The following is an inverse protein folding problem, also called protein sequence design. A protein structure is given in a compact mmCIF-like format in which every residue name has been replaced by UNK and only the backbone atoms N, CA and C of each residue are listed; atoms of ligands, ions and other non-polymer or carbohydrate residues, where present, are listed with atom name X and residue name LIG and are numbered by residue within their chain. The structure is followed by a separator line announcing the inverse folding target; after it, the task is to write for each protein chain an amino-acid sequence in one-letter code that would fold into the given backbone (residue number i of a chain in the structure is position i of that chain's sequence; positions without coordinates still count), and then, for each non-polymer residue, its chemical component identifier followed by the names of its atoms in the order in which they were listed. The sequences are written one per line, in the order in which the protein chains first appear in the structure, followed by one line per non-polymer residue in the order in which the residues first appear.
data_IF_826097924513
#
_entry.id   IF_826097924513
#
_cell.length_a   1.000
_cell.length_b   1.000
_cell.length_c   1.000
_cell.angle_alpha   90.00
_cell.angle_beta   90.00
_cell.angle_gamma   90.00
#
_symmetry.space_group_name_H-M   'P 1'
#
loop_
_entity.id
_entity.type
_entity.pdbx_description
1 polymer ?
#
# COMPACT_ATOMS: atom_id res chain seq x y z
N UNK A 1 1.48 43.58 8.36
CA UNK A 1 0.58 42.37 8.76
C UNK A 1 1.04 40.97 8.30
N UNK A 2 0.47 39.86 8.74
CA UNK A 2 0.28 38.56 8.98
C UNK A 2 1.50 38.06 8.46
N UNK A 3 2.50 37.58 9.16
CA UNK A 3 3.56 36.81 8.92
C UNK A 3 2.64 35.32 8.26
N UNK A 4 3.02 34.92 7.40
CA UNK A 4 2.94 33.71 6.85
C UNK A 4 3.67 32.49 7.56
N UNK A 5 3.03 31.96 8.82
CA UNK A 5 3.91 30.96 9.47
C UNK A 5 3.59 29.28 8.35
N UNK A 6 4.47 29.20 7.87
CA UNK A 6 4.65 28.36 7.34
C UNK A 6 4.63 27.16 8.14
N UNK A 7 3.66 26.74 8.38
CA UNK A 7 3.47 25.73 9.43
C UNK A 7 4.44 23.94 8.54
N UNK A 8 5.64 23.86 9.53
CA UNK A 8 6.78 23.30 9.27
C UNK A 8 5.69 21.88 9.34
N UNK A 9 5.59 20.84 8.10
CA UNK A 9 4.76 19.90 8.09
C UNK A 9 5.72 19.48 9.21
N UNK A 10 5.50 18.05 10.27
CA UNK A 10 5.83 16.92 10.83
C UNK A 10 6.16 16.12 9.84
N UNK A 11 7.90 16.25 10.18
CA UNK A 11 8.32 14.91 9.62
C UNK A 11 7.37 13.58 9.61
N UNK A 12 7.66 12.64 8.39
CA UNK A 12 6.75 11.34 8.49
C UNK A 12 7.59 10.45 9.83
N UNK A 13 6.86 9.99 10.63
CA UNK A 13 7.25 8.76 11.21
C UNK A 13 8.30 7.86 10.65
N UNK A 14 9.49 7.54 11.49
CA UNK A 14 10.30 6.58 10.93
C UNK A 14 9.56 5.70 10.95
N UNK A 15 8.80 4.29 11.14
CA UNK A 15 7.84 3.60 10.81
C UNK A 15 7.24 3.61 9.49
N UNK A 16 6.58 5.12 8.89
CA UNK A 16 6.03 4.89 7.76
C UNK A 16 7.54 4.63 6.54
N UNK A 17 8.24 5.48 6.77
CA UNK A 17 10.06 5.54 6.21
C UNK A 17 10.35 3.99 6.02
N UNK A 18 10.37 3.13 7.01
CA UNK A 18 10.67 2.19 6.83
C UNK A 18 9.70 1.17 6.47
N UNK A 19 8.09 1.15 6.38
CA UNK A 19 7.18 0.29 5.57
C UNK A 19 7.92 0.67 3.98
N UNK A 20 7.93 2.23 3.26
CA UNK A 20 8.16 2.34 2.38
C UNK A 20 9.27 1.63 1.50
N UNK A 21 10.48 1.40 2.35
CA UNK A 21 11.61 0.69 1.70
C UNK A 21 11.21 -0.74 1.54
N UNK A 22 10.73 -1.35 2.84
CA UNK A 22 10.27 -2.50 3.03
C UNK A 22 9.42 -2.68 1.47
N UNK A 23 8.45 -2.07 1.29
CA UNK A 23 8.15 -2.55 0.22
C UNK A 23 8.42 -1.87 -1.35
N UNK A 24 9.27 -1.32 -1.22
CA UNK A 24 10.12 -1.14 -2.42
C UNK A 24 11.07 -2.03 -2.84
N UNK A 25 11.53 -2.75 -1.88
CA UNK A 25 12.58 -4.09 -1.83
C UNK A 25 11.27 -5.39 -2.18
N UNK A 26 10.11 -5.45 -1.37
CA UNK A 26 9.54 -6.61 -2.27
C UNK A 26 9.31 -6.38 -3.34
N UNK A 27 9.19 -5.27 -3.91
CA UNK A 27 8.13 -5.06 -5.39
C UNK A 27 9.52 -4.93 -6.55
N UNK A 28 10.64 -4.59 -6.08
CA UNK A 28 11.60 -4.96 -6.66
C UNK A 28 11.74 -6.31 -7.30
N UNK A 29 11.61 -7.36 -5.90
CA UNK A 29 11.79 -8.40 -5.69
C UNK A 29 10.43 -9.33 -6.35
N UNK A 30 9.80 -8.61 -6.60
CA UNK A 30 8.28 -9.52 -7.25
C UNK A 30 8.45 -9.08 -8.82
N UNK A 31 9.37 -8.11 -9.15
CA UNK A 31 9.53 -7.89 -10.37
C UNK A 31 10.34 -8.83 -11.28
N UNK A 32 10.92 -9.58 -10.35
CA UNK A 32 12.05 -10.53 -10.75
C UNK A 32 11.89 -12.05 -10.51
N UNK A 33 10.31 -12.06 -9.89
CA UNK A 33 10.12 -13.46 -9.93
C UNK A 33 9.30 -14.08 -10.75
N UNK A 34 9.91 -15.34 -11.45
CA UNK A 34 9.53 -15.76 -12.42
C UNK A 34 8.02 -16.59 -12.20
N UNK A 35 7.33 -17.08 -11.47
CA UNK A 35 6.13 -17.37 -11.11
C UNK A 35 5.24 -16.91 -11.08
N UNK A 36 3.71 -16.22 -11.84
CA UNK A 36 3.13 -15.64 -12.06
C UNK A 36 2.27 -15.19 -10.67
N UNK A 37 1.84 -16.57 -10.04
CA UNK A 37 1.16 -16.44 -8.32
C UNK A 37 2.06 -15.84 -7.27
N UNK A 38 3.25 -15.91 -7.45
CA UNK A 38 4.15 -15.70 -6.24
C UNK A 38 4.34 -13.99 -7.03
N UNK A 39 4.79 -13.66 -7.74
CA UNK A 39 4.83 -12.75 -8.49
C UNK A 39 4.09 -11.73 -7.95
N UNK A 40 2.12 -11.87 -8.16
CA UNK A 40 0.80 -11.66 -7.94
C UNK A 40 1.27 -11.18 -6.21
N UNK A 41 1.80 -12.27 -5.34
CA UNK A 41 1.57 -12.02 -4.23
C UNK A 41 2.30 -10.90 -3.38
N UNK A 42 3.61 -11.09 -3.90
CA UNK A 42 4.48 -9.92 -3.72
C UNK A 42 4.95 -8.61 -4.25
N UNK A 43 4.07 -8.55 -5.21
CA UNK A 43 3.51 -7.48 -5.90
C UNK A 43 2.44 -6.56 -4.50
N UNK A 44 1.72 -7.95 -4.54
CA UNK A 44 0.24 -6.95 -3.35
C UNK A 44 0.66 -6.77 -1.85
N UNK A 45 1.77 -7.57 -1.73
CA UNK A 45 2.45 -7.16 -0.11
C UNK A 45 3.29 -6.12 -0.01
N UNK A 46 3.70 -5.89 -1.37
CA UNK A 46 4.66 -4.13 -1.43
C UNK A 46 3.40 -3.34 -1.28
N UNK A 47 2.32 -3.48 -2.29
CA UNK A 47 1.36 -2.54 -1.86
C UNK A 47 0.54 -2.06 -1.01
N UNK A 48 0.28 -3.47 0.07
CA UNK A 48 0.14 -3.39 1.76
C UNK A 48 0.96 -2.92 2.53
N UNK A 49 1.83 -2.77 2.20
CA UNK A 49 3.18 -2.24 2.83
C UNK A 49 3.11 -0.53 2.73
N UNK A 50 3.15 -0.38 1.42
CA UNK A 50 2.49 1.24 1.22
C UNK A 50 1.60 1.72 1.90
N UNK A 51 0.02 0.97 2.01
CA UNK A 51 -0.70 1.57 1.85
C UNK A 51 -0.62 1.79 4.15
N UNK A 52 0.07 0.59 4.73
CA UNK A 52 0.31 1.17 5.56
C UNK A 52 1.39 2.08 6.12
N UNK A 53 2.15 2.41 5.70
CA UNK A 53 3.31 3.65 5.54
C UNK A 53 2.16 4.73 5.77
N UNK A 54 1.68 5.18 4.63
CA UNK A 54 0.30 6.10 4.72
C UNK A 54 -0.35 6.30 5.92
N UNK A 55 -1.56 5.16 6.32
CA UNK A 55 -1.98 5.52 7.29
C UNK A 55 -1.23 5.47 8.65
N UNK A 56 0.47 5.10 8.58
CA UNK A 56 1.24 5.53 10.19
C UNK A 56 1.42 6.94 10.05
N UNK A 57 1.71 7.65 8.35
CA UNK A 57 2.23 9.26 8.25
C UNK A 57 0.83 10.07 8.78
N UNK A 58 -0.38 9.37 8.61
CA UNK A 58 -1.22 10.17 8.90
C UNK A 58 -1.85 10.13 10.41
N UNK A 59 -1.56 9.41 11.51
CA UNK A 59 -2.22 8.98 12.37
C UNK A 59 -3.20 8.52 12.74
N UNK A 60 -3.45 7.85 14.00
CA UNK A 60 -4.33 7.39 14.11
C UNK A 60 -5.83 7.67 14.35
N UNK A 61 -7.12 7.06 13.83
CA UNK A 61 -8.12 7.20 14.47
C UNK A 61 -8.16 6.44 15.28
N UNK A 62 -8.89 7.16 16.65
CA UNK A 62 -9.28 6.47 17.79
C UNK A 62 -9.11 4.76 17.92
N UNK A 63 -8.10 3.81 18.19
CA UNK A 63 -8.35 2.69 18.62
C UNK A 63 -8.98 2.43 19.83
N UNK A 64 -10.51 3.08 20.06
CA UNK A 64 -11.04 2.38 20.85
C UNK A 64 -11.45 0.92 20.53
N UNK A 65 -10.79 -0.30 21.29
CA UNK A 65 -11.10 -1.75 20.90
C UNK A 65 -12.10 -1.76 19.98
N UNK A 66 -12.01 -2.05 18.59
CA UNK A 66 -12.45 -2.22 17.94
C UNK A 66 -11.71 -3.65 16.67
N UNK A 67 -12.83 -4.34 16.02
CA UNK A 67 -12.63 -5.13 15.12
C UNK A 67 -11.25 -4.73 14.48
N UNK A 68 -10.36 -6.28 13.61
CA UNK A 68 -9.42 -6.20 12.63
C UNK A 68 -10.18 -5.27 11.49
N UNK A 69 -9.86 -4.42 11.33
CA UNK A 69 -10.79 -3.13 9.77
C UNK A 69 -9.18 -4.07 8.71
N UNK A 70 -9.52 -4.43 7.44
CA UNK A 70 -8.69 -4.65 6.84
C UNK A 70 -7.65 -2.76 6.36
N UNK A 71 -6.61 -2.76 5.90
CA UNK A 71 -5.51 -1.63 5.83
C UNK A 71 -6.27 -1.03 4.33
N UNK A 72 -6.96 -2.07 3.61
CA UNK A 72 -7.55 -1.09 2.66
C UNK A 72 -9.02 -0.64 3.32
N UNK A 73 -10.11 -1.16 3.11
CA UNK A 73 -11.25 -0.59 4.18
C UNK A 73 -10.81 1.08 5.49
N UNK A 74 -9.48 1.16 6.30
CA UNK A 74 -8.75 2.08 6.95
C UNK A 74 -8.22 3.01 6.29
N UNK A 75 -7.52 3.09 4.87
CA UNK A 75 -6.71 3.42 4.02
C UNK A 75 -8.45 4.28 2.86
N UNK A 76 -9.11 4.05 2.48
CA UNK A 76 -10.16 4.15 2.15
C UNK A 76 -11.19 5.59 2.83
N UNK A 77 -10.87 5.24 4.50
CA UNK A 77 -11.50 6.04 5.23
C UNK A 77 -10.96 7.16 5.48
N UNK A 78 -9.21 7.10 5.99
CA UNK A 78 -8.19 8.13 6.27
C UNK A 78 -8.21 8.77 5.38
N UNK A 79 -7.75 8.50 4.35
CA UNK A 79 -7.29 8.69 2.73
C UNK A 79 -8.23 8.63 1.31
N UNK A 80 -9.06 9.12 1.73
CA UNK A 80 -10.31 9.12 0.21
C UNK A 80 -9.81 9.26 -0.92
N UNK A 81 -8.61 10.70 -1.08
CA UNK A 81 -8.15 10.68 -2.45
C UNK A 81 -7.47 9.04 -2.93
N UNK A 82 -7.24 8.27 -1.75
CA UNK A 82 -7.05 6.91 -2.41
C UNK A 82 -8.05 5.78 -2.09
N UNK A 83 -8.94 6.13 -2.53
CA UNK A 83 -9.84 5.10 -2.05
C UNK A 83 -10.42 4.57 -3.14
N UNK A 84 -10.31 4.53 -4.90
CA UNK A 84 -9.72 3.77 -5.86
C UNK A 84 -8.88 3.06 -5.69
N UNK A 85 -8.18 3.11 -5.11
CA UNK A 85 -6.56 2.29 -4.92
C UNK A 85 -7.16 1.12 -3.66
N UNK A 86 -7.73 1.60 -2.94
CA UNK A 86 -8.11 0.96 -1.84
C UNK A 86 -9.35 -0.29 -2.18
N UNK A 87 -9.87 0.08 -3.26
CA UNK A 87 -11.10 -0.74 -3.67
C UNK A 87 -10.48 -1.63 -4.32
N UNK A 88 -9.62 -1.27 -5.44
CA UNK A 88 -8.65 -2.18 -6.59
C UNK A 88 -7.92 -2.96 -5.43
N UNK A 89 -6.73 -3.17 -4.32
CA UNK A 89 -6.49 -4.10 -3.95
C UNK A 89 -7.44 -4.75 -2.78
N UNK A 90 -8.70 -4.41 -2.28
CA UNK A 90 -9.03 -5.02 -1.61
C UNK A 90 -10.00 -5.78 -2.44
N UNK A 91 -10.44 -5.92 -3.99
CA UNK A 91 -10.85 -6.73 -4.51
C UNK A 91 -9.83 -7.69 -4.97
N UNK A 92 -8.72 -7.63 -4.95
CA UNK A 92 -7.33 -8.55 -4.94
C UNK A 92 -6.94 -9.21 -3.72
N UNK A 93 -7.72 -9.22 -2.82
CA UNK A 93 -7.20 -9.45 -1.41
C UNK A 93 -7.75 -11.12 -1.17
N UNK A 94 -8.71 -11.60 -2.13
CA UNK A 94 -8.84 -13.16 -2.11
C UNK A 94 -8.37 -13.67 -3.35
N UNK A 95 -7.69 -13.22 -3.95
CA UNK A 95 -6.63 -13.81 -5.11
C UNK A 95 -5.37 -13.94 -3.95
N UNK A 96 -5.18 -13.15 -3.50
CA UNK A 96 -3.47 -12.86 -2.48
C UNK A 96 -3.90 -14.15 -1.62
N UNK A 97 -5.00 -14.14 -1.08
CA UNK A 97 -5.19 -15.06 0.43
C UNK A 97 -5.35 -16.43 -0.29
N UNK A 98 -5.83 -16.80 -1.42
CA UNK A 98 -5.84 -18.12 -2.26
C UNK A 98 -4.28 -18.42 -2.63
N UNK A 99 -3.62 -17.80 -3.06
CA UNK A 99 -2.04 -17.72 -3.51
C UNK A 99 -1.30 -18.62 -1.95
N UNK A 100 -0.92 -17.73 -1.02
CA UNK A 100 -0.97 -17.91 -0.10
C UNK A 100 -1.07 -19.23 0.43
N UNK A 101 -2.43 -19.61 0.39
CA UNK A 101 -2.94 -21.30 0.78
C UNK A 101 -2.36 -21.97 -0.13
N UNK A 102 -1.37 -21.92 -0.96
CA UNK A 102 -1.06 -22.40 -2.08
C UNK A 102 -1.80 -23.07 -3.24
N UNK A 103 -3.39 -22.18 -3.37
CA UNK A 103 -4.16 -22.20 -4.57
C UNK A 103 -3.58 -21.09 -5.59
N UNK A 104 -2.98 -21.56 -6.17
CA UNK A 104 -2.53 -20.80 -7.99
C UNK A 104 -3.06 -21.00 -8.96
N UNK A 105 -3.65 -21.46 -8.86
CA UNK A 105 -4.83 -22.33 -10.25
C UNK A 105 -5.55 -20.56 -10.74
N UNK A 106 -5.46 -19.98 -11.51
CA UNK A 106 -6.37 -18.79 -11.76
C UNK A 106 -5.19 -17.20 -12.06
N UNK A 107 -4.21 -17.22 -11.25
CA UNK A 107 -3.00 -16.27 -11.57
C UNK A 107 -2.86 -16.21 -12.93
N UNK A 108 -3.41 -15.58 -13.73
CA UNK A 108 -2.36 -15.48 -14.89
C UNK A 108 -1.19 -14.89 -14.76
N UNK A 109 0.27 -14.63 -16.29
CA UNK A 109 1.41 -13.91 -16.49
C UNK A 109 0.65 -12.93 -16.26
N UNK A 110 -0.20 -12.25 -17.03
CA UNK A 110 -0.82 -10.51 -17.16
C UNK A 110 -1.68 -9.90 -16.06
N UNK A 111 -2.28 -10.66 -15.13
CA UNK A 111 -2.56 -10.37 -13.64
C UNK A 111 -1.76 -10.05 -12.87
N UNK A 112 -0.68 -11.29 -12.45
CA UNK A 112 0.62 -10.33 -12.36
C UNK A 112 1.54 -9.43 -12.64
N UNK A 113 1.72 -9.17 -13.86
CA UNK A 113 2.45 -8.05 -14.61
C UNK A 113 1.50 -7.04 -14.19
N UNK A 114 0.17 -6.73 -14.04
CA UNK A 114 -0.85 -5.63 -13.60
C UNK A 114 -0.57 -5.56 -12.66
N UNK A 115 -0.80 -6.44 -11.66
CA UNK A 115 -0.66 -6.13 -10.17
C UNK A 115 0.92 -5.37 -9.76
N UNK A 116 1.99 -5.74 -10.50
CA UNK A 116 3.11 -5.22 -10.70
C UNK A 116 3.26 -3.66 -10.76
N UNK A 117 2.36 -3.24 -12.75
CA UNK A 117 2.42 -1.95 -12.64
C UNK A 117 1.57 -1.23 -11.20
N UNK A 118 0.55 -1.50 -11.32
CA UNK A 118 -0.88 -1.04 -10.37
C UNK A 118 0.14 -0.69 -9.06
N UNK A 119 0.65 -1.71 -8.39
CA UNK A 119 1.87 -1.81 -6.75
C UNK A 119 2.55 -0.55 -7.51
N UNK A 120 3.46 -0.64 -8.49
CA UNK A 120 4.21 0.58 -8.64
C UNK A 120 4.24 1.83 -9.19
N UNK A 121 2.82 1.97 -9.83
CA UNK A 121 1.86 3.55 -9.87
C UNK A 121 1.37 3.70 -7.79
N UNK A 122 1.28 2.76 -7.45
CA UNK A 122 0.85 2.53 -6.43
C UNK A 122 1.98 3.05 -5.27
N UNK A 123 2.64 2.79 -5.45
CA UNK A 123 4.15 3.49 -4.02
C UNK A 123 4.82 4.20 -4.83
N UNK A 124 4.67 4.74 -5.49
CA UNK A 124 4.70 6.09 -6.33
C UNK A 124 3.86 7.27 -5.27
N UNK A 125 3.19 6.86 -5.84
CA UNK A 125 1.37 7.84 -5.01
C UNK A 125 1.60 7.77 -3.08
N UNK A 126 1.93 7.01 -2.93
CA UNK A 126 1.92 6.81 -1.17
C UNK A 126 3.55 7.32 -0.78
N UNK A 127 4.53 7.29 -1.05
CA UNK A 127 5.54 7.78 -0.93
C UNK A 127 5.75 9.20 -0.90
N UNK A 128 4.52 9.62 -1.85
CA UNK A 128 4.25 11.10 -1.80
C UNK A 128 3.25 11.73 -0.99
N UNK A 129 2.51 10.69 -0.63
CA UNK A 129 1.56 11.27 0.76
C UNK A 129 2.10 10.68 1.37
N UNK A 130 3.36 10.22 2.19
CA UNK A 130 3.77 10.07 3.61
C UNK A 130 4.60 11.60 3.90
N UNK A 131 5.29 11.71 2.52
CA UNK A 131 6.35 12.99 2.44
C UNK A 131 5.30 14.17 2.29
N UNK A 132 4.29 14.52 1.74
CA UNK A 132 3.70 15.51 2.01
C UNK A 132 3.60 15.50 0.12
N UNK A 133 2.07 15.88 -0.63
CA UNK A 133 1.95 16.90 -1.83
C UNK A 133 2.75 18.19 -1.88
N UNK A 134 3.45 18.55 -2.38
CA UNK A 134 3.82 19.81 -2.78
C UNK A 134 2.98 20.54 -3.54
#
# INVERSE_FOLDING_TARGET
MLNHRRLSRPAPPPSALSLLEDAKRELDDATWQRDPPYRFAGAYLAALRAGAAVLAARGRPHRGRSRPVSVWTLLGTIAPELGEWAAFFDANSATRAAVQAGITRGVSTRAADDLVRQSTQFLAIARRAVHGGG
#
